data_IF_733434744414
#
_entry.id   IF_733434744414
#
_cell.length_a   1.000
_cell.length_b   1.000
_cell.length_c   1.000
_cell.angle_alpha   90.00
_cell.angle_beta   90.00
_cell.angle_gamma   90.00
#
_symmetry.space_group_name_H-M   'P 1'
#
loop_
_entity.id
_entity.type
_entity.pdbx_description
1 polymer ?
#
# COMPACT_ATOMS: atom_id res chain seq x y z
N UNK A 1 0.06 6.56 1.31
CA UNK A 1 0.88 6.22 2.21
C UNK A 1 0.62 4.72 2.17
N UNK A 2 1.39 3.68 2.62
CA UNK A 2 1.63 2.53 2.96
C UNK A 2 1.56 2.08 4.83
N UNK A 3 1.22 1.25 4.71
CA UNK A 3 0.99 0.02 6.47
C UNK A 3 1.31 -0.98 6.02
N UNK A 4 1.83 -1.70 6.79
CA UNK A 4 2.51 -2.80 7.10
C UNK A 4 1.21 -4.13 7.29
N UNK A 5 0.91 -4.79 6.69
CA UNK A 5 -0.27 -6.03 6.75
C UNK A 5 -0.42 -6.17 7.91
N UNK A 6 0.33 -6.20 8.60
CA UNK A 6 0.27 -6.85 10.49
C UNK A 6 0.14 -5.52 11.23
N UNK A 7 -0.45 -4.65 10.89
CA UNK A 7 -0.90 -3.86 11.32
C UNK A 7 -1.81 -2.72 10.52
N UNK A 8 -3.29 -3.21 11.19
CA UNK A 8 -4.66 -2.96 10.26
C UNK A 8 -4.88 -1.66 10.87
N UNK A 9 -4.66 -1.22 12.01
CA UNK A 9 -5.41 0.33 12.74
C UNK A 9 -5.02 1.14 11.92
N UNK A 10 -3.63 0.94 11.19
CA UNK A 10 -3.22 1.99 10.60
C UNK A 10 -4.00 1.94 8.74
N UNK A 11 -3.90 1.18 8.35
CA UNK A 11 -5.15 0.75 7.26
C UNK A 11 -6.72 0.94 6.96
N UNK A 12 -6.89 0.87 8.60
CA UNK A 12 -8.35 1.48 8.82
C UNK A 12 -8.28 3.09 9.12
N UNK A 13 -7.36 3.77 9.53
CA UNK A 13 -7.42 5.17 9.39
C UNK A 13 -7.35 5.87 8.30
N UNK A 14 -5.98 5.04 7.23
CA UNK A 14 -6.18 5.71 6.05
C UNK A 14 -7.88 5.51 4.87
N UNK A 15 -8.37 4.34 5.34
CA UNK A 15 -9.69 3.92 4.44
C UNK A 15 -10.80 5.45 5.02
N UNK A 16 -10.55 5.38 6.70
CA UNK A 16 -11.41 6.39 7.49
C UNK A 16 -11.26 8.08 6.61
N UNK A 17 -10.44 8.48 6.33
CA UNK A 17 -9.72 9.38 5.93
C UNK A 17 -10.01 9.64 4.32
N UNK A 18 -10.56 8.34 3.54
CA UNK A 18 -10.94 8.30 2.25
C UNK A 18 -10.20 7.96 1.33
N UNK A 19 -8.69 7.63 1.73
CA UNK A 19 -7.99 6.96 1.03
C UNK A 19 -8.45 5.49 0.38
N UNK A 20 -7.86 5.20 -0.78
CA UNK A 20 -8.27 4.04 -1.74
C UNK A 20 -7.24 2.77 -2.20
N UNK A 21 -7.73 1.75 -1.42
CA UNK A 21 -6.31 0.94 -1.41
C UNK A 21 -5.95 0.67 -3.17
N UNK A 22 -4.46 0.47 -3.76
CA UNK A 22 -4.16 0.59 -4.69
C UNK A 22 -3.66 -0.87 -5.32
N UNK A 23 -2.44 -1.27 -4.42
CA UNK A 23 -2.17 -2.55 -4.34
C UNK A 23 -1.03 -2.86 -3.70
N UNK A 24 -0.41 -4.21 -3.34
CA UNK A 24 0.32 -4.50 -2.08
C UNK A 24 1.52 -4.63 -2.97
N UNK A 25 2.26 -4.40 -1.91
CA UNK A 25 4.36 -5.07 -2.39
C UNK A 25 4.95 -5.49 -1.39
N UNK A 26 6.15 -6.49 -1.45
CA UNK A 26 6.98 -6.96 -0.58
C UNK A 26 8.35 -6.20 -0.83
N UNK A 27 8.92 -6.00 0.35
CA UNK A 27 9.98 -5.13 0.79
C UNK A 27 10.93 -5.93 1.64
N UNK A 28 11.91 -6.32 1.42
CA UNK A 28 12.83 -7.23 1.97
C UNK A 28 13.56 -5.96 2.94
N UNK A 29 13.46 -6.64 4.35
CA UNK A 29 13.95 -5.40 5.92
C UNK A 29 15.65 -5.96 5.84
N UNK A 30 16.38 -4.96 6.03
CA UNK A 30 17.68 -5.47 6.76
C UNK A 30 17.26 -5.17 8.25
N UNK A 31 18.67 -5.17 8.72
CA UNK A 31 20.16 -6.86 8.74
C UNK A 31 18.64 -7.93 8.69
N UNK A 32 17.68 -8.08 9.23
CA UNK A 32 16.77 -9.35 9.60
C UNK A 32 16.83 -10.27 8.20
N UNK A 33 16.89 -9.80 7.53
CA UNK A 33 16.57 -10.03 5.91
C UNK A 33 14.94 -11.17 5.92
N UNK A 34 13.81 -10.26 6.78
CA UNK A 34 12.51 -10.55 6.65
C UNK A 34 11.90 -10.03 5.71
N UNK A 35 10.95 -10.88 4.49
CA UNK A 35 10.27 -10.24 3.67
C UNK A 35 8.53 -9.36 4.67
N UNK A 36 8.56 -7.96 4.34
CA UNK A 36 7.13 -7.45 4.94
C UNK A 36 6.32 -7.18 3.40
N UNK A 37 5.06 -7.30 4.04
CA UNK A 37 4.09 -7.39 2.92
C UNK A 37 3.40 -5.60 3.02
N UNK A 38 2.97 -4.47 2.51
CA UNK A 38 2.90 -3.40 2.45
C UNK A 38 1.75 -3.28 1.91
N UNK A 39 1.02 -2.45 2.18
CA UNK A 39 -0.87 -1.70 1.32
C UNK A 39 -0.53 -0.35 1.27
N UNK A 40 -0.43 -0.66 -0.20
CA UNK A 40 -0.66 1.15 -0.78
C UNK A 40 -2.14 1.91 -1.26
N UNK A 41 -2.02 2.77 -0.08
CA UNK A 41 -3.27 3.97 -0.48
C UNK A 41 -2.92 4.67 -0.77
N UNK A 42 -4.01 5.05 -1.15
CA UNK A 42 -3.97 6.98 -2.44
C UNK A 42 -5.22 7.63 -2.11
N UNK A 43 -5.58 8.92 -2.00
CA UNK A 43 -5.96 10.03 -1.92
C UNK A 43 -5.64 11.12 -2.74
N UNK A 44 -6.32 11.45 -4.19
CA UNK A 44 -5.92 11.90 -5.10
C UNK A 44 -6.82 12.96 -5.42
N UNK A 45 -6.01 14.57 -5.08
CA UNK A 45 -7.14 15.79 -4.69
C UNK A 45 -7.42 16.23 -5.31
N UNK A 46 -7.20 16.03 -6.89
CA UNK A 46 -7.26 16.25 -8.59
C UNK A 46 -8.32 15.76 -8.83
N UNK A 47 -9.17 15.16 -8.41
CA UNK A 47 -10.10 14.59 -9.25
C UNK A 47 -9.99 13.35 -9.89
N UNK A 48 -8.66 12.60 -10.10
CA UNK A 48 -7.98 11.72 -11.40
C UNK A 48 -8.24 10.41 -10.34
N UNK A 49 -8.94 10.15 -10.30
CA UNK A 49 -9.02 8.39 -9.22
C UNK A 49 -8.43 7.52 -10.30
N UNK A 50 -8.22 7.56 -11.06
CA UNK A 50 -7.87 6.48 -12.26
C UNK A 50 -6.06 6.38 -12.04
N UNK A 51 -5.04 7.37 -11.73
CA UNK A 51 -3.91 8.04 -11.67
C UNK A 51 -3.35 7.20 -9.96
N UNK A 52 -2.47 6.40 -10.63
CA UNK A 52 -1.95 5.11 -9.32
C UNK A 52 -0.23 5.70 -9.03
N UNK A 53 -0.04 6.01 -8.05
CA UNK A 53 1.12 5.98 -7.30
C UNK A 53 2.14 5.16 -8.11
N UNK A 54 3.10 4.67 -8.67
CA UNK A 54 3.50 3.24 -9.53
C UNK A 54 5.23 3.05 -8.48
N UNK A 55 5.56 4.15 -7.62
CA UNK A 55 6.91 3.81 -7.23
C UNK A 55 7.24 2.61 -6.39
N UNK A 56 6.22 2.26 -6.10
CA UNK A 56 6.35 0.60 -4.96
C UNK A 56 6.61 -0.53 -6.11
N UNK A 57 5.26 -0.14 -7.02
CA UNK A 57 4.57 -1.11 -7.74
C UNK A 57 5.96 -1.54 -9.01
N UNK A 58 6.76 -0.49 -8.89
CA UNK A 58 7.52 -1.20 -10.11
C UNK A 58 9.13 -1.03 -9.89
N UNK A 59 9.25 -1.00 -8.22
CA UNK A 59 9.99 -1.24 -7.87
C UNK A 59 10.14 -2.46 -6.89
N UNK A 60 9.24 -3.05 -6.38
CA UNK A 60 9.12 -4.11 -5.27
C UNK A 60 8.27 -5.64 -6.28
N UNK A 61 8.25 -6.57 -5.62
CA UNK A 61 7.41 -7.68 -6.36
C UNK A 61 5.69 -7.42 -5.73
N UNK A 62 4.76 -7.29 -6.37
CA UNK A 62 3.08 -6.51 -6.11
C UNK A 62 2.38 -7.34 -6.39
N UNK A 63 1.29 -7.47 -6.24
CA UNK A 63 0.16 -7.95 -6.42
C UNK A 63 -1.29 -7.08 -5.63
N UNK A 64 -2.08 -7.39 -6.28
CA UNK A 64 -3.66 -7.03 -6.12
C UNK A 64 -4.22 -7.61 -5.30
N UNK A 65 -4.60 -7.83 -3.76
CA UNK A 65 -5.25 -8.63 -2.60
C UNK A 65 -6.59 -8.30 -3.07
N UNK A 66 -7.64 -9.31 -3.19
CA UNK A 66 -9.38 -9.32 -3.55
C UNK A 66 -9.82 -8.54 -2.24
N UNK A 67 -9.54 -8.62 -1.24
CA UNK A 67 -10.28 -8.05 0.21
C UNK A 67 -9.20 -7.74 0.90
N UNK A 68 -8.48 -6.27 0.50
CA UNK A 68 -7.50 -5.83 1.44
C UNK A 68 -8.07 -5.36 3.27
#
# INVERSE_FOLDING_TARGET
>A
ATHDVNNPHSGQVMQAIGMKYRYSYKELWQPKNFMVTFRMYQLNLDGCEDRIYRKYWDRYPHFIEPEP
#
